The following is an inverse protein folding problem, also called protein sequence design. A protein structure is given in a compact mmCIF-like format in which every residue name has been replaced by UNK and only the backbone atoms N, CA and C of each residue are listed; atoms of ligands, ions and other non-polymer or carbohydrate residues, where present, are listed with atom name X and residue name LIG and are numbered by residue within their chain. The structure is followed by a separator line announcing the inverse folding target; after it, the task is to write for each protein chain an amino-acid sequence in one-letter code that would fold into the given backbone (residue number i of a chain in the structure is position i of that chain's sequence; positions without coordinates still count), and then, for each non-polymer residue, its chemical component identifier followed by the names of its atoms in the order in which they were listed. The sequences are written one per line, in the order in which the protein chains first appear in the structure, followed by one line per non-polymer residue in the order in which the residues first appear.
data_IF_940762004322
#
_entry.id   IF_940762004322
#
_cell.length_a   1.000
_cell.length_b   1.000
_cell.length_c   1.000
_cell.angle_alpha   90.00
_cell.angle_beta   90.00
_cell.angle_gamma   90.00
#
_symmetry.space_group_name_H-M   'P 1'
#
loop_
_entity.id
_entity.type
_entity.pdbx_description
1 polymer ?
#
# COMPACT_ATOMS: atom_id res chain seq x y z
N UNK A 1 24.66 27.70 3.67
CA UNK A 1 23.92 26.60 2.84
C UNK A 1 22.77 26.02 3.46
N UNK A 2 21.64 26.60 2.83
CA UNK A 2 20.41 25.76 3.25
C UNK A 2 20.33 23.91 3.58
N UNK A 3 20.39 23.65 4.40
CA UNK A 3 20.04 22.11 4.71
C UNK A 3 18.86 21.88 4.06
N UNK A 4 18.64 19.92 3.85
CA UNK A 4 18.00 19.27 2.99
C UNK A 4 16.78 19.30 3.66
N UNK A 5 16.40 19.94 5.39
CA UNK A 5 15.51 20.18 5.58
C UNK A 5 15.06 21.59 5.51
N UNK A 6 15.92 22.81 5.49
CA UNK A 6 15.38 23.96 5.31
C UNK A 6 14.45 23.83 4.28
N UNK A 7 15.05 23.54 2.84
CA UNK A 7 14.47 23.32 1.39
C UNK A 7 12.89 22.31 1.95
N UNK A 8 13.00 21.60 2.33
CA UNK A 8 11.92 20.94 2.34
C UNK A 8 10.70 21.60 3.13
N UNK A 9 11.12 21.86 4.44
CA UNK A 9 10.18 23.07 5.13
C UNK A 9 9.67 24.28 4.19
N UNK A 10 10.27 24.92 3.55
CA UNK A 10 10.34 26.41 2.72
C UNK A 10 9.58 25.69 1.93
N UNK A 11 9.63 24.65 0.98
CA UNK A 11 8.60 24.19 0.19
C UNK A 11 7.81 23.58 0.11
N UNK A 12 7.60 22.56 1.16
CA UNK A 12 5.97 22.05 1.44
C UNK A 12 5.06 22.58 2.78
N UNK A 13 5.91 23.02 3.95
CA UNK A 13 5.24 23.15 5.37
C UNK A 13 5.06 24.58 5.31
N UNK A 14 5.81 25.71 4.87
CA UNK A 14 5.72 27.05 5.40
C UNK A 14 4.40 27.74 5.36
N UNK A 15 3.76 27.39 4.04
CA UNK A 15 2.48 27.81 4.03
C UNK A 15 1.65 26.94 4.30
N UNK A 16 0.27 27.37 4.84
CA UNK A 16 -0.90 26.61 5.48
C UNK A 16 -1.43 25.57 4.56
N UNK A 17 -1.82 26.95 3.31
CA UNK A 17 -2.54 26.08 2.06
C UNK A 17 -1.61 24.86 1.49
N UNK A 18 -0.21 24.83 1.18
CA UNK A 18 0.22 24.06 0.64
C UNK A 18 0.72 23.10 1.36
N UNK A 19 0.82 23.21 2.87
CA UNK A 19 0.96 22.15 3.45
C UNK A 19 -0.29 21.03 3.57
N UNK A 20 -1.53 21.58 3.84
CA UNK A 20 -2.74 21.26 3.82
C UNK A 20 -3.06 19.99 2.36
N UNK A 21 -2.62 20.62 1.55
CA UNK A 21 -2.85 20.18 0.09
C UNK A 21 -1.64 18.76 0.36
N UNK A 22 -0.14 19.19 0.25
CA UNK A 22 0.79 18.07 0.66
C UNK A 22 0.49 16.99 1.78
N UNK A 23 0.04 17.35 2.83
CA UNK A 23 -0.20 16.26 3.88
C UNK A 23 -1.29 15.19 2.81
N UNK A 24 -2.71 15.85 2.51
CA UNK A 24 -3.41 14.96 1.37
C UNK A 24 -3.22 14.16 0.30
N UNK A 25 -2.34 15.01 -0.50
CA UNK A 25 -1.46 14.11 -1.54
C UNK A 25 -1.03 13.00 -1.12
N UNK A 26 -0.15 13.33 0.05
CA UNK A 26 0.76 12.20 0.70
C UNK A 26 0.34 10.86 1.11
N UNK A 27 -1.20 11.19 1.80
CA UNK A 27 -1.84 10.39 2.58
C UNK A 27 -2.27 9.37 1.04
N UNK A 28 -3.03 9.53 0.23
CA UNK A 28 -3.61 9.20 -1.07
C UNK A 28 -2.16 8.15 -0.92
N UNK A 29 -1.10 8.88 -1.87
CA UNK A 29 -0.23 8.28 -2.62
C UNK A 29 0.47 6.91 -1.38
N UNK A 30 0.58 7.75 -0.64
CA UNK A 30 1.20 6.49 1.07
C UNK A 30 0.18 5.52 1.27
N UNK A 31 -1.36 5.78 1.09
CA UNK A 31 -2.12 4.61 1.22
C UNK A 31 -1.95 3.59 0.46
N UNK A 32 -1.89 3.79 -1.37
CA UNK A 32 -2.29 3.07 -2.23
C UNK A 32 -1.23 2.23 -2.08
N UNK A 33 0.46 3.08 -1.68
CA UNK A 33 1.58 2.27 -1.67
C UNK A 33 1.64 1.06 -0.62
N UNK A 34 1.10 1.38 0.42
CA UNK A 34 0.99 0.55 1.46
C UNK A 34 0.19 -0.49 1.32
N UNK A 35 -1.01 -0.18 1.06
CA UNK A 35 -2.16 -1.12 1.02
C UNK A 35 -0.99 -2.43 -0.24
N UNK A 36 -0.87 -1.85 -1.64
CA UNK A 36 -0.17 -3.03 -2.19
C UNK A 36 1.01 -3.43 -2.04
N UNK A 37 1.63 -2.92 -1.22
CA UNK A 37 3.14 -3.27 -0.39
C UNK A 37 2.89 -4.40 0.37
N UNK A 38 1.86 -4.03 1.53
CA UNK A 38 1.90 -4.74 2.15
C UNK A 38 1.03 -5.85 1.90
N UNK A 39 0.12 -6.34 1.35
CA UNK A 39 -0.43 -7.30 1.21
C UNK A 39 0.67 -8.05 -0.24
N UNK A 40 1.46 -7.38 -1.16
CA UNK A 40 2.29 -8.03 -1.24
C UNK A 40 3.44 -8.85 -0.53
N UNK A 41 4.16 -8.03 0.39
CA UNK A 41 4.56 -8.91 2.02
C UNK A 41 3.90 -9.85 2.45
N UNK A 42 2.39 -9.71 2.39
CA UNK A 42 1.62 -10.86 3.31
C UNK A 42 1.53 -11.92 2.37
N UNK A 43 1.02 -11.86 0.83
CA UNK A 43 1.16 -12.88 0.07
C UNK A 43 2.79 -13.71 -0.48
N UNK A 44 3.67 -12.95 0.07
CA UNK A 44 4.85 -13.28 -0.02
C UNK A 44 4.96 -14.42 0.85
N UNK A 45 4.85 -14.13 1.95
CA UNK A 45 5.04 -15.33 3.44
C UNK A 45 4.22 -16.06 3.39
N UNK A 46 2.71 -15.80 3.31
CA UNK A 46 1.92 -17.07 3.25
C UNK A 46 1.53 -17.96 2.24
N UNK A 47 2.42 -17.81 1.01
CA UNK A 47 2.65 -18.44 -0.34
C UNK A 47 1.91 -19.70 0.40
N UNK A 48 0.86 -19.91 -0.84
CA UNK A 48 0.70 -21.92 -0.68
C UNK A 48 -0.24 -22.33 0.66
N UNK A 49 -0.44 -21.07 1.37
CA UNK A 49 -1.10 -20.94 2.25
C UNK A 49 -2.92 -20.18 2.60
N UNK A 50 -2.86 -19.60 1.68
CA UNK A 50 -3.79 -18.41 1.66
C UNK A 50 -4.69 -19.20 0.78
N UNK A 51 -6.15 -18.79 0.96
CA UNK A 51 -7.47 -19.24 -0.25
C UNK A 51 -7.11 -18.82 -1.36
N UNK A 52 -6.68 -17.74 -2.09
CA UNK A 52 -6.32 -18.08 -3.22
C UNK A 52 -5.81 -18.95 -4.08
N UNK A 53 -4.69 -19.64 -2.88
CA UNK A 53 -3.35 -19.95 -3.43
C UNK A 53 -4.45 -21.86 -3.59
N UNK A 54 -5.19 -22.14 -3.02
CA UNK A 54 -5.83 -23.34 -2.78
C UNK A 54 -6.67 -24.08 -3.41
N UNK A 55 -7.66 -22.53 -3.87
CA UNK A 55 -9.12 -22.38 -4.08
C UNK A 55 -9.03 -23.81 -4.84
N UNK A 56 -8.55 -23.59 -5.70
CA UNK A 56 -8.91 -24.44 -6.86
C UNK A 56 -8.87 -25.93 -6.79
N UNK A 57 -8.06 -26.19 -6.03
CA UNK A 57 -8.50 -27.67 -5.51
C UNK A 57 -9.58 -28.43 -5.04
N UNK A 58 -10.41 -27.01 -3.53
CA UNK A 58 -11.14 -27.51 -3.51
C UNK A 58 -13.19 -27.22 -4.27
N UNK A 59 -12.77 -26.08 -5.31
CA UNK A 59 -13.42 -26.21 -6.23
C UNK A 59 -14.12 -27.36 -6.98
N UNK A 60 -12.91 -27.97 -7.74
CA UNK A 60 -13.22 -28.98 -8.41
C UNK A 60 -13.34 -30.32 -7.75
N UNK A 61 -12.49 -30.12 -6.76
CA UNK A 61 -13.34 -31.51 -5.74
C UNK A 61 -14.81 -31.36 -5.36
N UNK A 62 -15.42 -30.38 -5.67
CA UNK A 62 -16.94 -30.09 -5.31
C UNK A 62 -18.07 -30.20 -6.61
N UNK A 63 -16.78 -29.82 -7.76
CA UNK A 63 -17.77 -30.33 -8.70
C UNK A 63 -17.78 -32.08 -9.33
N UNK A 64 -16.30 -32.52 -8.88
CA UNK A 64 -16.80 -33.58 -8.88
C UNK A 64 -17.20 -34.70 -8.45
N UNK A 65 -17.68 -34.16 -6.89
CA UNK A 65 -18.76 -35.18 -6.07
C UNK A 65 -20.37 -34.39 -6.32
N UNK A 66 -20.64 -33.90 -7.51
CA UNK A 66 -21.89 -33.30 -8.30
C UNK A 66 -21.99 -34.45 -9.40
#
# INVERSE_FOLDING_TARGET
MAGLSSTIYNTFFRSNGIMLSTVFVSAFAIQMAFDQGSEKIWNSINKGRQWKDIKAKYVQAAEEEE
#
